data_IF_237304793810
#
_entry.id   IF_237304793810
#
_cell.length_a   1.000
_cell.length_b   1.000
_cell.length_c   1.000
_cell.angle_alpha   90.00
_cell.angle_beta   90.00
_cell.angle_gamma   90.00
#
_symmetry.space_group_name_H-M   'P 1'
#
loop_
_entity.id
_entity.type
_entity.pdbx_description
1 polymer ?
#
# COMPACT_ATOMS: atom_id res chain seq x y z
N UNK A 1 20.40 8.07 -15.91
CA UNK A 1 20.01 6.47 -15.37
C UNK A 1 20.22 5.94 -14.42
N UNK A 2 21.49 6.63 -13.99
CA UNK A 2 22.59 5.98 -12.85
C UNK A 2 22.21 7.41 -12.10
N UNK A 3 22.71 8.79 -12.50
CA UNK A 3 22.33 9.92 -12.28
C UNK A 3 21.01 10.24 -11.51
N UNK A 4 20.14 9.90 -12.10
CA UNK A 4 18.75 10.08 -11.84
C UNK A 4 18.30 9.06 -10.42
N UNK A 5 18.76 7.61 -10.28
CA UNK A 5 18.43 7.13 -9.12
C UNK A 5 19.18 7.58 -8.24
N UNK A 6 20.27 7.87 -8.41
CA UNK A 6 21.02 8.63 -7.39
C UNK A 6 20.97 9.80 -6.89
N UNK A 7 20.23 10.64 -7.94
CA UNK A 7 19.24 11.98 -7.07
C UNK A 7 18.49 12.05 -6.15
N UNK A 8 17.33 10.71 -6.66
CA UNK A 8 15.88 10.42 -6.16
C UNK A 8 16.27 9.46 -4.54
N UNK A 9 17.47 8.95 -4.56
CA UNK A 9 17.71 8.19 -3.44
C UNK A 9 18.33 9.63 -2.76
N UNK A 10 19.42 10.58 -2.70
CA UNK A 10 19.55 11.54 -2.11
C UNK A 10 18.45 12.53 -1.48
N UNK A 11 17.04 12.76 -2.26
CA UNK A 11 16.04 13.26 -1.82
C UNK A 11 15.05 12.56 -1.04
N UNK A 12 15.54 11.23 -1.06
CA UNK A 12 14.63 10.13 -0.09
C UNK A 12 15.27 10.04 1.59
N UNK A 13 16.69 10.44 1.26
CA UNK A 13 17.16 10.91 2.48
C UNK A 13 16.47 12.46 3.79
N UNK A 14 16.05 13.39 3.01
CA UNK A 14 15.15 14.90 3.70
C UNK A 14 13.93 13.98 3.98
N UNK A 15 13.41 13.38 2.87
CA UNK A 15 12.13 12.84 3.40
C UNK A 15 11.82 11.87 4.29
N UNK A 16 12.54 11.02 4.40
CA UNK A 16 12.72 9.99 5.43
C UNK A 16 12.96 10.72 7.02
N UNK A 17 13.80 11.74 6.56
CA UNK A 17 14.37 12.62 8.06
C UNK A 17 13.19 13.19 8.33
N UNK A 18 12.38 13.71 7.49
CA UNK A 18 11.15 15.18 7.77
C UNK A 18 9.82 13.74 8.17
N UNK A 19 9.74 12.67 7.92
CA UNK A 19 9.12 12.07 8.35
C UNK A 19 9.45 11.37 9.71
N UNK A 20 10.59 11.06 9.50
CA UNK A 20 11.15 10.55 11.26
C UNK A 20 10.85 12.02 12.20
N UNK A 21 11.47 12.41 12.34
CA UNK A 21 10.71 13.83 12.76
C UNK A 21 9.57 14.25 13.21
N UNK A 22 9.29 14.06 12.40
CA UNK A 22 7.17 14.84 12.61
C UNK A 22 6.54 13.54 13.26
N UNK A 23 6.85 12.20 12.92
CA UNK A 23 6.06 11.18 13.58
C UNK A 23 6.75 11.37 15.08
N UNK A 24 8.09 11.26 15.00
CA UNK A 24 9.03 11.56 16.65
C UNK A 24 8.07 12.70 17.46
N UNK A 25 7.77 13.79 16.96
CA UNK A 25 7.35 15.09 17.65
C UNK A 25 5.85 14.87 17.81
N UNK A 26 5.00 14.51 17.09
CA UNK A 26 3.80 13.69 17.09
C UNK A 26 3.35 12.75 18.07
N UNK A 27 4.13 11.93 18.20
CA UNK A 27 4.42 11.26 19.20
C UNK A 27 4.52 11.95 20.84
N UNK A 28 5.02 12.73 20.99
CA UNK A 28 5.50 13.50 22.30
C UNK A 28 4.23 14.36 22.54
N UNK A 29 3.76 15.04 21.60
CA UNK A 29 2.91 15.78 21.45
C UNK A 29 1.81 15.31 21.92
N UNK A 30 1.06 14.32 21.50
CA UNK A 30 -0.18 13.19 21.82
C UNK A 30 -0.14 13.41 23.23
N UNK A 31 -1.44 13.59 23.60
CA UNK A 31 -1.48 13.64 25.28
C UNK A 31 -1.67 12.21 25.99
N UNK A 32 -0.99 12.20 26.51
CA UNK A 32 -0.66 10.45 27.46
C UNK A 32 0.13 9.62 27.14
N UNK A 33 1.23 9.27 28.01
CA UNK A 33 2.23 8.34 27.62
C UNK A 33 2.09 7.19 27.61
N UNK A 34 3.18 6.25 26.98
CA UNK A 34 3.26 4.84 26.55
C UNK A 34 2.74 3.95 27.98
N UNK A 35 3.16 4.58 28.92
CA UNK A 35 2.76 3.54 30.18
C UNK A 35 1.75 4.49 31.54
N UNK A 36 1.31 5.35 30.88
CA UNK A 36 -0.36 5.77 31.48
C UNK A 36 -1.35 4.92 31.45
N UNK A 37 -1.24 3.98 31.76
CA UNK A 37 -2.40 2.95 31.88
C UNK A 37 -3.91 3.15 32.94
N UNK A 38 -4.77 2.46 32.52
CA UNK A 38 -6.19 2.21 33.39
C UNK A 38 -5.62 2.71 34.67
N UNK A 39 -4.47 1.77 35.45
CA UNK A 39 -4.26 1.40 36.14
C UNK A 39 -2.80 1.84 36.14
N UNK A 40 -2.72 2.85 37.74
CA UNK A 40 -1.54 3.64 37.68
C UNK A 40 -0.33 3.12 38.20
N UNK A 41 0.76 2.79 37.48
CA UNK A 41 1.98 2.11 38.01
C UNK A 41 2.44 2.69 39.38
N UNK A 42 2.74 2.04 40.58
CA UNK A 42 3.39 2.61 41.72
C UNK A 42 4.97 3.69 40.87
N UNK A 43 4.78 4.37 41.43
CA UNK A 43 5.95 5.78 41.25
C UNK A 43 7.48 4.97 40.66
N UNK A 44 8.18 4.51 42.23
CA UNK A 44 8.89 3.76 41.73
C UNK A 44 9.50 3.22 40.40
N UNK A 45 8.11 2.06 40.24
CA UNK A 45 7.99 1.25 39.15
C UNK A 45 8.31 1.93 37.76
N UNK A 46 7.40 3.23 37.51
CA UNK A 46 7.29 4.08 36.64
C UNK A 46 8.35 5.04 36.21
N UNK A 47 9.36 5.23 37.15
CA UNK A 47 10.40 5.83 37.49
C UNK A 47 11.54 5.01 37.08
N UNK A 48 11.45 3.57 37.40
CA UNK A 48 12.37 2.56 36.40
C UNK A 48 11.97 2.72 34.90
N UNK A 49 10.95 2.33 34.83
CA UNK A 49 10.20 1.97 33.48
C UNK A 49 10.96 3.45 32.40
N UNK A 50 10.86 4.49 33.28
CA UNK A 50 11.13 5.66 32.17
C UNK A 50 12.24 5.65 31.66
N UNK A 51 13.64 5.85 32.94
CA UNK A 51 14.54 5.42 33.27
C UNK A 51 14.88 4.32 32.11
N UNK A 52 14.62 3.25 32.07
CA UNK A 52 14.94 2.49 31.24
C UNK A 52 14.84 2.70 30.04
N UNK A 53 13.89 3.34 29.30
CA UNK A 53 13.38 3.90 27.35
C UNK A 53 14.36 5.07 27.64
N UNK A 54 15.00 5.39 28.37
CA UNK A 54 15.07 7.32 28.43
C UNK A 54 14.29 8.02 28.52
N UNK A 55 12.71 8.10 28.58
CA UNK A 55 11.82 9.07 28.49
C UNK A 55 11.76 9.96 29.76
N UNK A 56 12.96 9.89 30.60
CA UNK A 56 12.99 10.91 31.52
C UNK A 56 14.43 11.98 31.19
N UNK A 57 15.13 11.61 29.98
CA UNK A 57 16.22 12.72 29.53
C UNK A 57 15.00 13.80 28.92
N UNK A 58 15.69 15.20 28.65
CA UNK A 58 15.42 16.30 27.83
C UNK A 58 14.72 15.17 26.31
N UNK A 59 13.78 15.82 25.28
CA UNK A 59 13.15 15.66 24.34
C UNK A 59 14.38 15.88 22.91
N UNK A 60 15.71 16.65 23.26
CA UNK A 60 16.56 16.67 22.25
C UNK A 60 17.49 15.34 22.31
N UNK A 61 18.08 14.92 23.89
CA UNK A 61 18.56 13.64 23.48
C UNK A 61 17.85 12.29 23.46
N UNK A 62 16.20 12.31 23.62
CA UNK A 62 15.63 11.21 23.28
C UNK A 62 15.76 11.16 21.31
N UNK A 63 15.26 12.68 21.29
CA UNK A 63 15.44 12.43 19.23
C UNK A 63 16.66 12.17 18.82
N UNK A 64 18.07 12.78 19.51
CA UNK A 64 19.09 12.31 18.85
C UNK A 64 19.34 10.36 19.68
N UNK A 65 19.33 10.02 20.20
CA UNK A 65 19.00 8.44 20.25
C UNK A 65 18.47 8.01 19.21
N UNK A 66 17.26 8.72 18.74
CA UNK A 66 16.47 7.59 18.03
C UNK A 66 17.22 7.70 16.81
N UNK A 67 17.60 9.30 16.49
CA UNK A 67 18.20 8.99 14.74
C UNK A 67 19.36 8.52 14.69
N UNK A 68 20.11 8.24 15.86
CA UNK A 68 21.49 7.61 16.11
C UNK A 68 21.08 5.97 16.19
N UNK A 69 19.79 5.56 16.86
CA UNK A 69 19.25 3.93 16.07
C UNK A 69 18.58 3.92 14.83
N UNK A 70 18.36 4.81 14.10
CA UNK A 70 17.46 4.61 12.53
C UNK A 70 18.87 4.68 11.97
N UNK A 71 19.70 5.37 12.06
CA UNK A 71 21.13 5.27 11.23
C UNK A 71 21.94 4.21 11.17
N UNK A 72 21.88 2.81 12.74
CA UNK A 72 22.21 1.70 12.42
C UNK A 72 21.26 0.85 12.11
N UNK A 73 19.93 1.06 11.36
CA UNK A 73 19.44 0.07 11.32
C UNK A 73 18.45 -0.23 12.43
N UNK A 74 18.24 0.44 13.85
CA UNK A 74 17.54 -0.23 15.25
C UNK A 74 16.29 0.78 15.05
N UNK A 75 14.90 0.37 15.32
CA UNK A 75 14.14 0.93 15.15
C UNK A 75 14.00 1.33 16.86
N UNK A 76 14.50 0.75 17.83
CA UNK A 76 13.98 0.68 19.14
C UNK A 76 13.50 -1.02 19.91
N UNK A 77 13.18 -1.13 21.11
CA UNK A 77 12.44 -2.03 21.82
C UNK A 77 11.00 -1.35 21.65
N UNK A 78 10.27 -2.55 21.29
CA UNK A 78 8.43 -2.16 21.61
C UNK A 78 8.16 -2.24 23.07
N UNK A 79 7.82 -1.21 23.34
CA UNK A 79 7.44 -0.52 24.84
C UNK A 79 6.09 -1.51 25.59
N UNK A 80 5.24 -2.39 24.25
CA UNK A 80 4.64 -3.29 24.50
C UNK A 80 4.64 -4.87 24.50
N UNK A 81 5.13 -4.97 23.52
CA UNK A 81 6.39 -6.43 23.51
C UNK A 81 6.92 -6.74 23.81
N UNK A 82 7.24 -7.07 25.38
CA UNK A 82 8.64 -7.39 26.29
C UNK A 82 9.39 -8.01 25.56
N UNK A 83 11.05 -7.78 25.52
CA UNK A 83 11.72 -8.51 24.76
C UNK A 83 11.65 -8.76 23.27
N UNK A 84 10.89 -7.65 22.77
CA UNK A 84 10.92 -7.88 21.48
C UNK A 84 11.03 -6.39 20.83
N UNK A 85 12.37 -5.93 19.56
CA UNK A 85 12.61 -4.91 18.97
C UNK A 85 10.98 -4.73 17.65
N UNK A 86 11.13 -3.06 17.34
CA UNK A 86 10.31 -3.35 16.59
C UNK A 86 10.80 -3.76 15.01
N UNK A 87 11.87 -3.88 14.90
CA UNK A 87 12.66 -4.62 13.85
C UNK A 87 12.37 -6.58 13.83
N UNK A 88 12.27 -7.00 15.13
CA UNK A 88 11.58 -8.28 15.26
C UNK A 88 10.13 -8.56 14.73
N UNK A 89 9.14 -7.72 15.14
CA UNK A 89 8.14 -7.29 14.71
C UNK A 89 7.70 -7.60 13.14
N UNK A 90 8.56 -6.10 12.72
CA UNK A 90 8.53 -5.66 11.20
C UNK A 90 8.58 -7.42 10.20
N UNK A 91 10.16 -8.01 11.00
CA UNK A 91 10.41 -8.68 10.18
C UNK A 91 9.47 -10.30 9.94
N UNK A 92 9.21 -10.29 10.99
CA UNK A 92 7.64 -11.68 11.50
C UNK A 92 6.86 -11.63 10.33
N UNK A 93 6.30 -10.12 10.68
CA UNK A 93 4.94 -9.93 9.55
C UNK A 93 4.83 -9.15 8.10
N UNK A 94 6.45 -8.44 8.22
CA UNK A 94 6.10 -7.65 6.66
C UNK A 94 6.31 -8.41 5.23
N UNK A 95 6.95 -9.83 5.61
CA UNK A 95 6.73 -10.60 4.29
C UNK A 95 5.71 -11.16 3.85
N UNK A 96 4.43 -11.60 4.66
CA UNK A 96 3.44 -11.58 4.68
C UNK A 96 2.40 -10.69 3.99
N UNK A 97 2.20 -9.58 4.70
CA UNK A 97 1.70 -8.36 4.02
C UNK A 97 2.31 -7.98 2.92
N UNK A 98 3.30 -7.99 2.85
CA UNK A 98 3.78 -7.59 1.21
C UNK A 98 3.38 -8.88 0.42
N UNK A 99 3.65 -10.01 0.78
CA UNK A 99 2.84 -11.16 -0.36
C UNK A 99 1.46 -10.99 -0.56
N UNK A 100 0.68 -10.85 0.00
CA UNK A 100 -0.68 -10.06 0.24
C UNK A 100 -0.96 -9.05 -0.63
N UNK A 101 -0.28 -8.37 -0.40
CA UNK A 101 -0.10 -6.81 -1.22
C UNK A 101 0.04 -6.84 -2.32
N UNK A 102 1.13 -7.78 -2.93
CA UNK A 102 1.35 -7.88 -4.29
C UNK A 102 0.77 -8.32 -5.09
N UNK A 103 -0.19 -9.74 -4.42
CA UNK A 103 -1.00 -10.84 -5.10
C UNK A 103 -2.31 -9.84 -5.37
N UNK A 104 -2.82 -9.00 -4.24
CA UNK A 104 -3.70 -8.05 -4.54
C UNK A 104 -3.67 -6.71 -5.80
N UNK A 105 -2.80 -6.45 -5.94
CA UNK A 105 -1.75 -5.38 -6.67
C UNK A 105 -2.00 -6.54 -8.22
N UNK A 106 -1.45 -7.49 -8.03
CA UNK A 106 -1.47 -7.80 -9.51
C UNK A 106 -2.71 -8.29 -9.65
N UNK A 107 -3.74 -8.64 -9.07
CA UNK A 107 -4.77 -9.09 -9.07
C UNK A 107 -6.13 -8.04 -9.73
N UNK A 108 -5.36 -6.75 -8.90
CA UNK A 108 -5.74 -5.47 -9.63
C UNK A 108 -5.32 -4.64 -10.75
N UNK A 109 -4.21 -4.78 -11.50
CA UNK A 109 -3.67 -4.86 -12.16
C UNK A 109 -4.71 -5.44 -13.83
N UNK A 110 -4.24 -6.92 -13.09
CA UNK A 110 -5.19 -8.13 -14.09
C UNK A 110 -6.69 -7.68 -15.00
N UNK A 111 -7.08 -7.45 -13.42
CA UNK A 111 -8.92 -7.60 -13.71
C UNK A 111 -9.29 -5.94 -14.25
N UNK A 112 -8.51 -5.33 -13.71
CA UNK A 112 -8.87 -3.95 -14.04
C UNK A 112 -8.45 -3.40 -14.75
N UNK A 113 -7.14 -3.26 -15.59
CA UNK A 113 -7.33 -3.25 -16.94
C UNK A 113 -7.71 -3.88 -17.65
N UNK A 114 -8.16 -5.21 -17.85
CA UNK A 114 -9.01 -6.32 -18.51
C UNK A 114 -10.37 -5.53 -18.53
N UNK A 115 -10.90 -5.25 -17.32
CA UNK A 115 -11.99 -4.16 -17.29
C UNK A 115 -12.25 -3.11 -17.71
N UNK A 116 -11.33 -1.97 -17.60
CA UNK A 116 -11.12 -0.77 -18.53
C UNK A 116 -11.18 -0.61 -20.15
N UNK A 117 -10.41 -1.77 -20.28
CA UNK A 117 -10.43 -2.25 -22.11
C UNK A 117 -11.48 -2.47 -22.51
N UNK A 118 -12.19 -3.47 -21.98
CA UNK A 118 -13.45 -3.94 -22.29
C UNK A 118 -14.74 -2.77 -22.67
N UNK A 119 -14.55 -2.33 -21.28
CA UNK A 119 -15.66 -1.58 -21.18
C UNK A 119 -15.24 0.04 -21.96
N UNK A 120 -14.02 0.21 -22.62
CA UNK A 120 -13.70 1.16 -23.21
C UNK A 120 -14.11 0.38 -24.48
N UNK A 121 -13.71 -0.64 -25.21
CA UNK A 121 -14.41 -0.78 -26.70
C UNK A 121 -15.92 -0.91 -26.78
N UNK A 122 -16.51 -1.04 -25.77
CA UNK A 122 -17.87 -1.35 -25.63
C UNK A 122 -18.60 -0.14 -25.38
N UNK A 123 -18.25 1.14 -24.72
CA UNK A 123 -18.53 2.25 -24.38
C UNK A 123 -19.69 2.37 -25.13
N UNK A 124 -20.96 3.19 -24.14
CA UNK A 124 -21.89 3.83 -24.20
C UNK A 124 -23.30 2.34 -24.52
N UNK A 125 -22.57 1.04 -24.37
CA UNK A 125 -23.65 0.27 -24.53
C UNK A 125 -23.85 -0.42 -23.17
N UNK A 126 -25.30 -1.18 -23.25
CA UNK A 126 -25.41 -1.99 -21.79
C UNK A 126 -24.14 -2.47 -20.85
N UNK A 127 -23.39 -3.23 -21.67
CA UNK A 127 -21.81 -3.87 -20.92
C UNK A 127 -21.52 -3.45 -20.35
N UNK A 128 -20.85 -1.75 -20.76
CA UNK A 128 -20.26 -0.73 -20.56
C UNK A 128 -21.13 -0.25 -18.79
N UNK A 129 -21.90 -0.14 -18.89
CA UNK A 129 -22.93 0.64 -17.91
C UNK A 129 -23.07 -0.33 -16.77
N UNK A 130 -23.24 -1.77 -17.12
CA UNK A 130 -23.26 -3.06 -16.31
C UNK A 130 -22.02 -3.05 -15.14
N UNK A 131 -20.89 -3.23 -16.64
CA UNK A 131 -19.34 -3.46 -15.78
C UNK A 131 -19.03 -2.33 -14.96
N UNK A 132 -19.26 -0.85 -14.88
CA UNK A 132 -18.78 0.03 -14.50
C UNK A 132 -20.17 -0.12 -13.15
N UNK A 133 -21.11 -0.44 -13.44
CA UNK A 133 -22.05 -0.28 -12.28
C UNK A 133 -21.63 -1.48 -11.14
N UNK A 134 -21.00 -2.77 -11.64
CA UNK A 134 -20.95 -3.60 -10.75
C UNK A 134 -19.27 -3.16 -10.15
N UNK A 135 -18.23 -2.66 -11.08
CA UNK A 135 -16.85 -2.15 -10.39
C UNK A 135 -17.43 -1.16 -9.76
N UNK A 136 -18.24 -0.34 -9.94
CA UNK A 136 -18.55 0.61 -8.39
C UNK A 136 -18.95 0.24 -7.02
N UNK A 137 -20.18 -0.80 -7.26
CA UNK A 137 -21.07 -1.19 -6.06
C UNK A 137 -19.78 -2.00 -5.65
N UNK A 138 -18.50 -2.82 -5.88
CA UNK A 138 -17.72 -3.62 -5.24
C UNK A 138 -16.93 -2.24 -4.70
N UNK A 139 -16.67 -0.69 -4.99
CA UNK A 139 -15.77 -0.36 -4.66
C UNK A 139 -16.28 0.45 -3.02
N UNK A 140 -17.90 0.52 -3.52
CA UNK A 140 -18.66 1.26 -2.29
C UNK A 140 -19.14 0.03 -1.12
N UNK A 141 -18.50 -1.20 -1.07
CA UNK A 141 -18.98 -1.91 -0.54
C UNK A 141 -17.08 -2.22 0.57
N UNK A 142 -18.01 -1.99 1.65
CA UNK A 142 -16.84 -2.34 2.87
C UNK A 142 -15.75 -3.50 2.68
N UNK A 143 -14.70 -3.50 2.65
CA UNK A 143 -13.41 -4.51 2.77
C UNK A 143 -14.14 -5.81 3.95
N UNK A 144 -14.74 -5.58 4.87
CA UNK A 144 -15.16 -6.20 5.49
C UNK A 144 -16.52 -7.08 5.44
N UNK A 145 -17.13 -6.29 4.76
CA UNK A 145 -18.32 -7.26 4.14
C UNK A 145 -18.20 -7.88 3.24
N UNK A 146 -17.20 -7.32 2.08
CA UNK A 146 -16.47 -8.20 0.91
C UNK A 146 -15.78 -9.46 1.45
N UNK A 147 -15.24 -9.52 2.57
CA UNK A 147 -14.38 -10.31 3.07
C UNK A 147 -15.40 -11.39 3.41
N UNK A 148 -16.52 -11.11 4.19
CA UNK A 148 -17.82 -11.64 4.94
C UNK A 148 -18.06 -12.52 3.91
N UNK A 149 -18.39 -11.63 2.69
CA UNK A 149 -19.04 -12.63 1.24
C UNK A 149 -18.73 -13.89 0.57
N UNK A 150 -17.18 -13.20 0.52
CA UNK A 150 -16.10 -13.89 -0.32
C UNK A 150 -16.20 -15.14 0.61
N UNK A 151 -16.13 -15.34 2.17
CA UNK A 151 -16.07 -16.73 3.08
C UNK A 151 -17.35 -17.54 2.98
N UNK A 152 -18.74 -16.77 2.75
CA UNK A 152 -19.90 -17.40 2.68
C UNK A 152 -19.87 -18.05 1.37
N UNK A 153 -20.09 -17.39 0.50
CA UNK A 153 -19.80 -18.01 -1.19
C UNK A 153 -18.58 -19.31 -1.25
N UNK A 154 -17.50 -18.60 -1.17
CA UNK A 154 -16.25 -19.31 -1.79
C UNK A 154 -15.99 -20.47 -0.50
N UNK A 155 -16.17 -20.41 0.50
CA UNK A 155 -15.75 -21.03 1.45
C UNK A 155 -16.71 -21.70 2.33
N UNK A 156 -17.80 -21.49 2.64
CA UNK A 156 -18.62 -22.14 3.49
C UNK A 156 -20.04 -22.84 2.43
N UNK A 157 -20.05 -22.43 1.51
CA UNK A 157 -21.21 -22.44 0.54
C UNK A 157 -20.74 -23.77 -0.93
N UNK A 158 -19.74 -23.10 -1.49
CA UNK A 158 -18.73 -24.17 -2.68
C UNK A 158 -17.54 -24.62 -2.37
N UNK A 159 -17.04 -24.38 -0.75
CA UNK A 159 -16.00 -24.57 -0.30
C UNK A 159 -14.75 -25.18 -1.41
N UNK A 160 -14.94 -24.01 -1.81
CA UNK A 160 -13.53 -24.05 -2.78
C UNK A 160 -12.56 -23.51 -2.57
N UNK A 161 -12.13 -22.34 -1.44
CA UNK A 161 -10.93 -21.92 -1.06
C UNK A 161 -11.08 -21.78 0.59
N UNK A 162 -10.02 -21.77 1.48
CA UNK A 162 -9.98 -22.04 2.91
C UNK A 162 -10.28 -20.60 2.92
N UNK A 163 -11.10 -20.51 4.83
CA UNK A 163 -11.93 -19.30 4.84
C UNK A 163 -11.02 -18.03 5.82
N UNK A 164 -9.79 -18.93 6.30
CA UNK A 164 -8.39 -18.33 7.33
C UNK A 164 -7.18 -18.72 7.29
N UNK A 165 -6.16 -18.21 8.03
CA UNK A 165 -5.15 -18.79 8.15
C UNK A 165 -4.11 -18.48 7.17
N UNK A 166 -3.08 -18.37 7.41
CA UNK A 166 -2.08 -18.52 5.95
C UNK A 166 -0.68 -19.58 5.70
N UNK A 167 -1.05 -21.03 5.44
CA UNK A 167 -0.79 -22.11 5.82
C UNK A 167 -0.51 -22.68 4.19
N UNK A 168 -1.09 -22.24 3.08
CA UNK A 168 -0.83 -22.97 1.75
C UNK A 168 -1.19 -21.13 1.18
N UNK A 169 -1.12 -21.58 -0.51
CA UNK A 169 -1.71 -20.47 -1.76
C UNK A 169 -3.13 -20.22 -1.64
N UNK A 170 -3.51 -21.30 -1.50
CA UNK A 170 -5.18 -21.02 -1.74
C UNK A 170 -5.72 -19.90 -0.55
N UNK A 171 -5.12 -19.99 0.48
CA UNK A 171 -5.53 -18.98 1.76
C UNK A 171 -5.02 -17.51 1.57
N UNK A 172 -4.25 -17.32 0.25
CA UNK A 172 -4.19 -16.10 -0.59
C UNK A 172 -4.73 -15.39 -0.88
N UNK A 173 -5.64 -16.23 -1.64
CA UNK A 173 -6.68 -16.36 -2.97
C UNK A 173 -7.99 -14.82 -2.17
N UNK A 174 -8.49 -15.47 -1.37
CA UNK A 174 -9.86 -14.64 -1.20
C UNK A 174 -9.27 -13.42 -0.46
N UNK A 175 -7.90 -13.08 0.42
CA UNK A 175 -7.84 -12.32 0.98
C UNK A 175 -7.15 -10.95 -0.37
N UNK A 176 -6.17 -11.34 -1.02
CA UNK A 176 -6.03 -11.00 -2.25
C UNK A 176 -7.23 -10.45 -3.47
N UNK A 177 -8.18 -10.81 -3.45
CA UNK A 177 -9.20 -10.64 -4.20
C UNK A 177 -10.24 -9.21 -3.35
N UNK A 178 -10.42 -9.27 -1.92
CA UNK A 178 -10.68 -8.61 -1.39
C UNK A 178 -10.38 -7.10 -0.98
N UNK A 179 -8.59 -7.35 -0.88
CA UNK A 179 -7.48 -6.33 -1.11
C UNK A 179 -7.52 -5.36 -2.47
N UNK A 180 -7.72 -6.51 -3.38
CA UNK A 180 -7.58 -6.04 -4.65
C UNK A 180 -8.49 -5.14 -5.35
N UNK A 181 -10.38 -5.22 -5.07
CA UNK A 181 -11.09 -5.14 -5.78
C UNK A 181 -11.25 -3.79 -6.10
N UNK A 182 -11.34 -3.23 -4.95
CA UNK A 182 -11.47 -1.49 -4.43
C UNK A 182 -10.03 -0.96 -5.55
N UNK A 183 -8.98 -1.43 -5.63
CA UNK A 183 -7.89 -0.73 -6.39
C UNK A 183 -8.34 -1.09 -8.01
N UNK A 184 -8.65 -2.87 -8.77
CA UNK A 184 -9.07 -3.10 -9.53
C UNK A 184 -10.64 -1.99 -10.22
N UNK A 185 -10.87 -2.06 -9.60
CA UNK A 185 -12.43 -0.91 -10.12
C UNK A 185 -11.93 0.29 -10.52
N UNK A 186 -10.79 0.65 -9.45
CA UNK A 186 -10.22 2.25 -9.72
C UNK A 186 -9.25 2.42 -11.26
N UNK A 187 -8.58 1.28 -11.39
CA UNK A 187 -7.52 1.35 -12.24
C UNK A 187 -8.53 0.71 -13.68
N UNK A 188 -9.78 0.70 -13.71
CA UNK A 188 -10.52 -0.08 -14.72
C UNK A 188 -11.16 1.36 -15.24
N UNK A 189 -11.69 2.04 -14.04
CA UNK A 189 -11.93 3.47 -14.60
C UNK A 189 -11.54 4.27 -15.11
N UNK A 190 -9.84 4.08 -14.77
CA UNK A 190 -9.08 5.10 -15.06
C UNK A 190 -8.48 4.77 -16.59
N UNK A 191 -8.29 3.42 -16.76
CA UNK A 191 -7.76 3.29 -17.91
C UNK A 191 -8.89 3.49 -18.78
N UNK A 192 -9.92 3.05 -18.39
CA UNK A 192 -11.61 3.46 -19.43
C UNK A 192 -11.26 4.95 -20.23
N UNK A 193 -11.21 5.90 -18.89
CA UNK A 193 -11.26 7.48 -19.22
C UNK A 193 -10.09 7.76 -19.87
N UNK A 194 -9.14 7.03 -19.83
CA UNK A 194 -7.75 7.18 -20.20
C UNK A 194 -7.74 6.78 -21.72
N UNK A 195 -8.28 5.39 -22.23
CA UNK A 195 -8.24 5.58 -23.46
C UNK A 195 -9.13 5.94 -24.48
N UNK A 196 -10.42 6.51 -23.84
CA UNK A 196 -11.14 7.30 -24.34
C UNK A 196 -11.01 8.32 -24.63
N UNK A 197 -10.35 8.65 -23.95
CA UNK A 197 -9.43 10.38 -24.50
C UNK A 197 -8.40 10.38 -25.21
N UNK A 198 -7.53 9.38 -24.87
CA UNK A 198 -6.69 8.63 -26.09
C UNK A 198 -7.09 8.75 -27.67
N UNK A 199 -8.28 8.01 -27.79
CA UNK A 199 -8.77 7.56 -28.93
C UNK A 199 -9.60 8.70 -30.00
N UNK A 200 -9.65 9.86 -28.91
CA UNK A 200 -10.09 11.03 -29.42
C UNK A 200 -8.63 12.10 -30.32
N UNK A 201 -7.61 11.45 -30.21
CA UNK A 201 -6.06 11.75 -30.98
C UNK A 201 -5.95 11.79 -32.05
N UNK A 202 -5.59 13.09 -32.61
CA UNK A 202 -5.25 13.12 -34.52
C UNK A 202 -4.67 12.38 -34.79
N UNK A 203 -3.73 11.71 -33.98
CA UNK A 203 -2.71 10.82 -34.26
C UNK A 203 -3.52 9.53 -34.74
N UNK A 204 -4.74 9.47 -34.05
CA UNK A 204 -5.13 7.86 -33.77
C UNK A 204 -6.04 7.89 -35.35
N UNK A 205 -7.12 9.03 -35.04
CA UNK A 205 -7.40 9.88 -36.50
C UNK A 205 -6.86 9.23 -37.90
N UNK A 206 -5.20 9.91 -37.87
CA UNK A 206 -4.39 9.29 -38.44
C UNK A 206 -3.90 8.17 -39.14
N UNK A 207 -3.81 7.15 -38.16
CA UNK A 207 -3.93 5.56 -38.30
C UNK A 207 -5.13 5.09 -38.61
N UNK A 208 -6.06 5.29 -38.18
CA UNK A 208 -7.62 5.21 -38.76
C UNK A 208 -7.63 5.08 -40.59
N UNK A 209 -7.21 6.64 -40.46
CA UNK A 209 -6.98 7.34 -42.01
C UNK A 209 -6.32 6.07 -43.35
N UNK A 210 -5.55 5.91 -42.72
CA UNK A 210 -4.19 4.90 -43.02
C UNK A 210 -4.91 3.12 -43.10
N UNK A 211 -5.60 3.12 -42.75
CA UNK A 211 -6.28 1.42 -43.08
C UNK A 211 -6.00 0.73 -41.64
N UNK A 212 -5.62 1.08 -41.02
CA UNK A 212 -4.79 0.22 -39.74
C UNK A 212 -6.44 -0.19 -38.92
N UNK A 213 -6.01 -1.80 -38.34
CA UNK A 213 -7.66 -2.11 -37.42
C UNK A 213 -7.48 -1.59 -36.59
N UNK A 214 -8.99 -2.03 -35.97
CA UNK A 214 -9.36 -1.23 -34.62
C UNK A 214 -8.33 -1.86 -33.69
N UNK A 215 -8.10 -3.22 -33.83
CA UNK A 215 -7.32 -3.83 -32.88
C UNK A 215 -5.68 -3.66 -32.56
N UNK A 216 -5.26 -3.46 -33.69
CA UNK A 216 -3.84 -3.07 -33.94
C UNK A 216 -3.88 -1.32 -33.45
N UNK A 217 -4.54 -0.39 -33.36
CA UNK A 217 -4.91 0.92 -33.61
C UNK A 217 -5.50 0.89 -31.34
N UNK A 218 -5.88 0.26 -31.29
CA UNK A 218 -5.98 -0.35 -29.65
C UNK A 218 -4.83 -0.61 -28.84
N UNK A 219 -4.10 -1.77 -29.45
CA UNK A 219 -2.70 -1.98 -28.99
C UNK A 219 -1.69 -1.28 -29.17
N UNK A 220 -1.15 -0.78 -30.25
CA UNK A 220 -0.33 0.04 -30.67
C UNK A 220 -0.41 1.30 -30.31
N UNK A 221 -1.16 2.14 -30.96
CA UNK A 221 -1.39 3.56 -30.71
C UNK A 221 -2.06 4.33 -29.23
N UNK A 222 -2.99 3.38 -28.85
CA UNK A 222 -3.99 4.15 -27.76
C UNK A 222 -3.35 3.44 -26.60
N UNK A 223 -3.27 2.39 -26.30
CA UNK A 223 -3.49 1.69 -25.12
C UNK A 223 -1.45 2.30 -23.92
N UNK A 224 -0.58 2.81 -24.98
CA UNK A 224 0.84 2.96 -24.63
C UNK A 224 0.71 4.31 -23.86
N UNK A 225 -0.26 5.32 -24.70
CA UNK A 225 -0.42 6.63 -23.82
C UNK A 225 -1.34 6.47 -22.49
N UNK A 226 -2.39 5.55 -23.06
CA UNK A 226 -3.29 5.59 -21.90
C UNK A 226 -3.16 4.86 -21.05
N UNK A 227 -2.13 4.33 -20.57
CA UNK A 227 -1.37 3.71 -19.60
C UNK A 227 -0.65 4.82 -18.71
N UNK A 228 -0.11 5.78 -18.99
CA UNK A 228 0.53 6.41 -18.12
C UNK A 228 -0.16 6.93 -17.13
N UNK A 229 -1.59 7.11 -16.87
CA UNK A 229 -1.93 8.05 -15.57
C UNK A 229 -2.15 6.27 -14.31
N UNK A 230 -2.08 5.16 -15.22
CA UNK A 230 -2.72 3.66 -14.17
C UNK A 230 -0.94 3.61 -13.69
N UNK A 231 -0.37 3.66 -14.42
CA UNK A 231 1.59 3.90 -14.20
C UNK A 231 1.84 5.02 -12.83
N UNK A 232 1.04 6.21 -12.90
CA UNK A 232 1.35 6.78 -11.98
C UNK A 232 0.84 6.55 -10.67
N UNK A 233 0.12 6.07 -10.69
CA UNK A 233 -1.26 5.29 -9.05
C UNK A 233 -0.11 4.30 -8.52
N UNK A 234 0.29 3.91 -9.77
CA UNK A 234 1.08 2.60 -9.38
C UNK A 234 2.06 2.59 -7.65
N UNK A 235 2.81 3.36 -7.89
CA UNK A 235 3.48 3.49 -6.29
C UNK A 235 3.24 4.10 -5.25
N UNK A 236 2.11 4.88 -5.13
CA UNK A 236 1.46 5.40 -3.70
C UNK A 236 0.55 3.84 -3.69
N UNK A 237 -0.41 3.18 -4.77
CA UNK A 237 -1.03 2.20 -4.50
C UNK A 237 -0.14 0.60 -4.08
N UNK A 238 0.96 0.47 -4.75
CA UNK A 238 1.92 -0.92 -3.95
C UNK A 238 2.11 -0.42 -2.36
N UNK A 239 2.60 0.45 -2.51
CA UNK A 239 3.22 1.00 -0.71
C UNK A 239 2.10 0.77 0.35
N UNK A 240 0.65 1.03 -0.56
CA UNK A 240 -0.59 1.15 0.29
C UNK A 240 -0.81 -0.63 0.79
N UNK A 241 -0.77 -1.09 -0.53
CA UNK A 241 -1.38 -2.53 -0.65
C UNK A 241 -0.07 -3.23 0.05
N UNK A 242 1.39 -3.25 0.47
CA UNK A 242 2.14 -3.87 0.55
C UNK A 242 2.57 -3.56 2.25
N UNK A 243 2.23 -2.36 2.62
CA UNK A 243 1.96 -2.25 4.11
C UNK A 243 0.90 -3.07 4.99
N UNK A 244 0.00 -3.74 4.31
CA UNK A 244 -1.15 -4.28 4.72
C UNK A 244 -2.27 -3.98 5.05
N UNK A 245 -3.11 -4.62 5.24
CA UNK A 245 -4.63 -4.24 5.33
C UNK A 245 -5.07 -4.82 7.18
N UNK A 246 -4.92 -4.01 7.87
CA UNK A 246 -6.10 -4.21 8.89
C UNK A 246 -6.83 -5.33 8.91
N UNK A 247 -7.78 -4.61 7.82
CA UNK A 247 -8.98 -5.16 7.97
C UNK A 247 -8.90 -6.48 7.14
N UNK A 248 -8.53 -6.96 5.82
CA UNK A 248 -8.57 -7.96 5.54
C UNK A 248 -7.90 -8.96 5.95
N UNK A 249 -6.36 -9.10 6.60
CA UNK A 249 -5.63 -9.27 7.61
C UNK A 249 -6.31 -9.87 8.90
N UNK A 250 -7.10 -8.90 9.85
CA UNK A 250 -7.61 -9.80 10.53
C UNK A 250 -8.89 -10.14 9.92
N UNK A 251 -9.79 -10.33 9.40
CA UNK A 251 -11.18 -10.92 8.75
C UNK A 251 -10.73 -12.56 8.49
N UNK A 252 -9.39 -12.71 7.35
CA UNK A 252 -8.81 -13.94 7.12
C UNK A 252 -7.65 -14.67 7.95
N UNK A 253 -7.42 -14.20 9.19
CA UNK A 253 -6.35 -14.42 10.16
C UNK A 253 -4.92 -14.52 9.09
N UNK A 254 -5.07 -13.17 8.82
CA UNK A 254 -3.62 -13.57 8.16
C UNK A 254 -2.36 -12.63 9.15
N UNK A 255 -0.93 -13.29 9.27
CA UNK A 255 -0.36 -13.01 9.94
C UNK A 255 0.50 -11.87 9.62
N UNK A 256 -0.30 -10.72 9.29
CA UNK A 256 0.43 -9.67 8.94
C UNK A 256 0.66 -8.36 9.91
N UNK A 257 1.17 -7.59 9.31
CA UNK A 257 1.90 -6.20 10.46
C UNK A 257 0.40 -5.25 10.57
N UNK A 258 -0.93 -5.76 9.57
CA UNK A 258 -1.70 -4.18 9.63
C UNK A 258 -2.34 -4.87 11.54
N UNK A 259 -2.56 -5.58 11.83
CA UNK A 259 -2.89 -6.09 13.29
C UNK A 259 -1.45 -5.03 14.32
N UNK A 260 -0.48 -5.20 14.39
CA UNK A 260 0.20 -4.38 14.70
C UNK A 260 -0.25 -2.85 14.72
N UNK A 261 0.01 -2.48 13.50
CA UNK A 261 -0.34 -1.10 12.82
C UNK A 261 -1.58 -0.34 14.34
N UNK A 262 -2.66 -1.26 14.27
CA UNK A 262 -3.60 -0.35 14.84
C UNK A 262 -3.41 -1.28 16.35
N UNK A 263 -3.22 -1.79 16.68
CA UNK A 263 -2.55 -2.78 18.09
C UNK A 263 -1.38 -1.46 18.52
N UNK A 264 -0.75 -1.28 18.27
CA UNK A 264 0.96 -0.12 18.49
C UNK A 264 -0.24 1.46 18.82
N UNK A 265 -1.43 1.93 18.13
CA UNK A 265 -1.80 3.55 18.13
C UNK A 265 -2.71 2.75 19.42
N UNK A 266 -3.85 1.69 19.79
CA UNK A 266 -4.44 1.55 21.13
C UNK A 266 -3.71 1.44 22.24
N UNK A 267 -2.56 0.82 22.37
CA UNK A 267 -1.93 0.59 23.07
C UNK A 267 -0.62 1.70 23.84
N UNK A 268 -0.56 2.76 22.85
CA UNK A 268 0.36 3.69 22.69
C UNK A 268 1.58 3.09 22.73
N UNK A 269 2.35 2.44 22.14
CA UNK A 269 3.71 1.63 21.69
C UNK A 269 4.13 3.04 20.65
N UNK A 270 5.05 3.53 21.50
CA UNK A 270 5.24 4.61 20.60
C UNK A 270 6.71 4.34 18.94
N UNK A 271 7.45 3.54 19.67
CA UNK A 271 8.66 2.86 18.92
C UNK A 271 8.06 1.86 17.75
N UNK A 272 7.22 1.40 18.00
CA UNK A 272 6.27 0.48 16.89
C UNK A 272 5.61 1.59 15.95
N UNK A 273 4.61 2.53 16.38
CA UNK A 273 3.80 3.48 16.05
C UNK A 273 5.24 4.41 14.43
N UNK A 274 6.33 4.65 15.37
CA UNK A 274 7.52 5.35 14.47
C UNK A 274 8.25 4.54 13.66
N UNK A 275 8.09 3.03 14.12
CA UNK A 275 9.04 1.97 12.80
C UNK A 275 8.06 1.85 11.73
N UNK A 276 7.01 1.68 11.93
CA UNK A 276 5.83 1.03 10.84
C UNK A 276 5.73 2.10 9.64
N UNK A 277 5.63 3.52 10.61
CA UNK A 277 5.29 5.06 9.67
C UNK A 277 6.81 5.21 8.72
N UNK A 278 7.76 4.93 9.51
CA UNK A 278 9.23 5.04 8.81
C UNK A 278 8.88 3.88 7.48
N UNK A 279 8.67 2.65 8.06
CA UNK A 279 8.73 1.51 6.51
C UNK A 279 7.88 2.29 5.83
N UNK A 280 6.90 2.65 5.78
CA UNK A 280 5.96 2.47 5.17
C UNK A 280 6.06 4.21 4.21
N UNK A 281 7.18 5.47 4.76
CA UNK A 281 7.66 5.88 4.07
C UNK A 281 8.49 5.43 3.19
N UNK A 282 9.58 4.39 3.71
CA UNK A 282 10.37 3.66 2.49
C UNK A 282 9.68 3.33 1.39
N UNK A 283 8.40 2.65 1.88
CA UNK A 283 8.09 1.72 0.58
C UNK A 283 7.40 2.88 -0.19
N UNK A 284 6.94 3.76 0.05
CA UNK A 284 6.21 5.21 -1.20
C UNK A 284 7.37 5.20 -1.54
N UNK A 285 8.54 5.52 -1.02
CA UNK A 285 9.95 6.48 -1.67
C UNK A 285 10.45 5.46 -2.69
N UNK A 286 10.28 4.29 -2.21
CA UNK A 286 10.71 2.89 -2.97
C UNK A 286 10.08 2.73 -4.38
N UNK A 287 8.99 2.90 -4.07
CA UNK A 287 7.49 2.46 -4.98
C UNK A 287 7.65 3.96 -6.15
N UNK A 288 7.60 4.91 -5.91
CA UNK A 288 7.44 6.21 -6.65
C UNK A 288 8.65 5.89 -7.67
N UNK A 289 10.06 5.48 -6.99
CA UNK A 289 11.13 5.56 -8.02
C UNK A 289 10.90 4.74 -9.01
N UNK A 290 10.73 2.82 -8.58
CA UNK A 290 9.94 2.01 -9.52
C UNK A 290 8.79 2.81 -10.69
N UNK A 291 8.15 3.52 -10.08
CA UNK A 291 7.34 4.11 -11.03
C UNK A 291 8.18 5.21 -12.08
N UNK A 292 8.68 5.64 -11.54
CA UNK A 292 9.69 6.34 -12.39
C UNK A 292 10.76 6.10 -13.18
N UNK A 293 11.27 4.81 -12.62
CA UNK A 293 11.81 3.71 -13.78
C UNK A 293 11.09 3.01 -14.64
N UNK A 294 9.91 2.86 -14.85
CA UNK A 294 8.60 2.62 -15.53
C UNK A 294 8.35 3.44 -16.57
N UNK A 295 8.19 4.50 -16.41
CA UNK A 295 7.55 5.83 -16.69
C UNK A 295 9.08 5.70 -18.12
N UNK A 296 10.16 5.28 -18.20
CA UNK A 296 11.45 5.87 -19.13
C UNK A 296 11.33 4.82 -20.06
N UNK A 297 10.62 3.32 -19.75
CA UNK A 297 10.47 2.33 -20.61
C UNK A 297 9.19 2.22 -21.19
N UNK A 298 8.27 3.00 -20.34
CA UNK A 298 6.73 3.17 -21.16
C UNK A 298 7.40 4.67 -22.44
N UNK A 299 7.62 5.51 -22.11
CA UNK A 299 7.39 6.54 -23.10
C UNK A 299 9.26 7.39 -22.87
N UNK A 300 10.12 6.81 -24.26
CA UNK A 300 11.23 7.21 -24.48
C UNK A 300 11.65 8.81 -24.33
N UNK A 301 10.45 9.30 -24.62
CA UNK A 301 10.22 11.07 -24.58
C UNK A 301 10.56 11.50 -23.12
N UNK A 302 10.31 10.86 -22.13
CA UNK A 302 10.19 11.39 -21.06
C UNK A 302 12.26 11.34 -20.45
N UNK A 303 12.67 12.82 -20.57
CA UNK A 303 13.96 12.83 -20.41
C UNK A 303 13.92 12.75 -18.95
N UNK A 304 14.73 12.05 -18.51
CA UNK A 304 15.38 11.73 -16.72
C UNK A 304 16.12 13.25 -16.65
N UNK A 305 15.42 14.22 -15.91
CA UNK A 305 16.80 15.25 -15.43
C UNK A 305 17.03 14.85 -14.14
#
# INVERSE_FOLDING_TARGET
MLTFILRRLLWAIPVLWVVATLTFLIMHIVPGGPFDKEKKLPPEIKANVEAKYHLDQPLSRQYLLYIEGLLRGDLGPSYKYLGRTVNDVIADTFPVSMQLGFLALSFALIFGLIAGILSSVTAHTLWDRASMFFATAGVSTPNFVLGALLIYFFSHRYKIFPPALWEDPRHAVLPAIALGLAPAAYIARLARSSILETNRQDYVRTARSKGLSETAILFRHILKNAITPVVTILGPLTATLVTGSFVVEFIFSVPGMGKYFITAVTNRDYPLIMGVTLLYAVLIVIANLLVDLLYTLIDPRVRLE
#
